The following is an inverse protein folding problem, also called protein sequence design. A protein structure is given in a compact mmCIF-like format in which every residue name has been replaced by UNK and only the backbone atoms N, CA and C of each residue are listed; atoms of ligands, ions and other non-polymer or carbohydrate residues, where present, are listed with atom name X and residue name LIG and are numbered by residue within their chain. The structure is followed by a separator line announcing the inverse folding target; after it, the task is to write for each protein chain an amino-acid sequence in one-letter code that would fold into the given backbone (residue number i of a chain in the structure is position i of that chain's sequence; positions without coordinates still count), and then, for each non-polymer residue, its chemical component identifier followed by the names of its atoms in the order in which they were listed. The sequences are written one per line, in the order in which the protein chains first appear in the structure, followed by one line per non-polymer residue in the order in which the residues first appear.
data_IF_682212186625
#
_entry.id   IF_682212186625
#
_cell.length_a   1.000
_cell.length_b   1.000
_cell.length_c   1.000
_cell.angle_alpha   90.00
_cell.angle_beta   90.00
_cell.angle_gamma   90.00
#
_symmetry.space_group_name_H-M   'P 1'
#
loop_
_entity.id
_entity.type
_entity.pdbx_description
1 polymer ?
#
# COMPACT_ATOMS: atom_id res chain seq x y z
N UNK A 1 -5.01 -5.12 21.14
CA UNK A 1 -4.97 -5.24 20.38
C UNK A 1 -5.50 -5.73 19.33
N UNK A 2 -5.93 -5.51 18.61
CA UNK A 2 -6.05 -5.08 17.51
C UNK A 2 -6.10 -4.18 17.10
N UNK A 3 -5.65 -3.82 16.26
CA UNK A 3 -5.68 -3.14 15.64
C UNK A 3 -6.91 -3.14 14.44
N UNK A 4 -7.24 -2.19 13.98
CA UNK A 4 -8.54 -1.98 13.15
C UNK A 4 -8.12 -1.77 11.94
N UNK A 5 -7.78 -2.03 10.96
CA UNK A 5 -7.76 -1.42 9.69
C UNK A 5 -9.00 -1.70 8.82
N UNK A 6 -9.19 -0.61 8.02
CA UNK A 6 -10.24 -0.44 6.60
C UNK A 6 -10.27 -1.48 6.15
N UNK A 7 -9.15 -2.54 6.19
CA UNK A 7 -9.30 -3.50 4.94
C UNK A 7 -8.37 -4.18 5.55
N UNK A 8 -8.27 -5.93 4.79
CA UNK A 8 -7.45 -6.90 5.50
C UNK A 8 -6.00 -6.61 4.87
N UNK A 9 -5.22 -6.79 6.40
CA UNK A 9 -3.92 -6.61 6.08
C UNK A 9 -3.22 -7.29 5.94
N UNK A 10 -3.79 -8.95 6.60
CA UNK A 10 -2.80 -9.99 5.28
C UNK A 10 -3.72 -10.79 4.02
N UNK A 11 -4.71 -10.08 3.61
CA UNK A 11 -5.22 -10.21 2.18
C UNK A 11 -4.60 -9.19 1.58
N UNK A 12 -3.38 -8.40 1.40
CA UNK A 12 -2.55 -7.79 0.99
C UNK A 12 -2.28 -7.91 -0.61
N UNK A 13 -2.52 -7.88 -1.49
CA UNK A 13 -1.49 -7.94 -2.62
C UNK A 13 -1.63 -7.28 -3.94
N UNK A 14 -1.31 -7.61 -4.73
CA UNK A 14 -1.21 -6.65 -6.38
C UNK A 14 -0.95 -7.16 -7.41
N UNK A 15 -1.30 -6.93 -8.47
CA UNK A 15 -0.99 -7.26 -9.49
C UNK A 15 0.14 -7.36 -10.21
N UNK A 16 0.38 -7.97 -11.22
CA UNK A 16 2.00 -7.66 -11.74
C UNK A 16 2.14 -6.69 -12.25
N UNK A 17 1.66 -6.02 -13.13
CA UNK A 17 1.62 -4.31 -13.50
C UNK A 17 1.54 -3.91 -11.96
N UNK A 18 0.64 -3.79 -11.14
CA UNK A 18 1.01 -2.89 -9.71
C UNK A 18 2.23 -2.95 -9.60
N UNK A 19 2.93 -4.44 -9.29
CA UNK A 19 3.97 -4.10 -8.64
C UNK A 19 5.07 -3.83 -9.63
N UNK A 20 4.93 -3.64 -10.83
CA UNK A 20 6.23 -2.99 -11.78
C UNK A 20 5.60 -1.58 -11.22
N UNK A 21 4.85 -1.12 -11.31
CA UNK A 21 4.81 0.25 -11.33
C UNK A 21 5.10 0.91 -10.03
N UNK A 22 5.04 0.27 -9.09
CA UNK A 22 5.41 0.58 -7.38
C UNK A 22 6.88 0.67 -7.49
N UNK A 23 7.31 -0.52 -8.10
CA UNK A 23 9.13 -0.75 -7.86
C UNK A 23 9.66 0.42 -9.05
N UNK A 24 8.70 0.89 -9.78
CA UNK A 24 9.33 1.79 -10.80
C UNK A 24 9.26 3.34 -9.87
N UNK A 25 8.18 3.75 -9.05
CA UNK A 25 7.68 4.61 -8.56
C UNK A 25 8.96 4.97 -7.31
N UNK A 26 8.77 4.06 -6.77
CA UNK A 26 9.64 3.82 -5.53
C UNK A 26 11.01 3.67 -5.69
N UNK A 27 11.26 3.06 -6.62
CA UNK A 27 13.23 3.16 -7.28
C UNK A 27 13.22 2.05 -6.56
N UNK A 28 12.99 1.05 -6.29
CA UNK A 28 13.15 -0.44 -5.66
C UNK A 28 13.83 -1.44 -6.48
N UNK A 29 14.78 -2.17 -5.77
CA UNK A 29 15.50 -2.98 -6.82
C UNK A 29 14.32 -4.34 -6.73
N UNK A 30 14.77 -5.04 -7.96
CA UNK A 30 14.26 -6.31 -7.75
C UNK A 30 14.22 -7.57 -6.94
N UNK A 31 14.93 -7.20 -5.90
CA UNK A 31 15.14 -8.44 -4.61
C UNK A 31 14.28 -7.65 -3.31
N UNK A 32 13.21 -6.51 -3.85
CA UNK A 32 12.66 -6.58 -2.84
C UNK A 32 11.08 -6.76 -2.90
N UNK A 33 10.54 -7.25 -2.18
CA UNK A 33 8.99 -8.07 -2.25
C UNK A 33 8.17 -6.56 -2.04
N UNK A 34 7.67 -6.19 -3.38
CA UNK A 34 7.09 -4.87 -3.25
C UNK A 34 5.61 -4.50 -2.36
N UNK A 35 5.25 -6.18 -2.14
CA UNK A 35 3.53 -5.76 -1.21
C UNK A 35 4.18 -5.97 -0.10
N UNK A 36 5.20 -6.67 0.53
CA UNK A 36 5.41 -6.37 1.88
C UNK A 36 6.45 -5.14 2.10
N UNK A 37 6.86 -4.48 1.29
CA UNK A 37 7.61 -3.20 1.32
C UNK A 37 6.32 -1.77 1.44
N UNK A 38 4.90 -2.19 0.93
CA UNK A 38 4.14 -1.70 1.02
C UNK A 38 3.34 -1.50 2.32
N UNK A 39 3.12 -2.92 2.42
CA UNK A 39 2.46 -3.32 4.10
C UNK A 39 3.40 -2.63 5.02
N UNK A 40 4.48 -2.56 4.85
CA UNK A 40 5.22 -2.12 5.87
C UNK A 40 5.02 -0.47 6.41
N UNK A 41 4.57 0.32 5.29
CA UNK A 41 3.74 1.82 5.76
C UNK A 41 2.81 1.73 6.27
N UNK A 42 1.64 0.56 5.69
CA UNK A 42 0.50 0.74 5.95
C UNK A 42 0.69 0.10 7.51
N UNK A 43 1.38 0.10 8.18
CA UNK A 43 1.59 -0.79 9.39
C UNK A 43 2.29 0.23 10.25
N UNK A 44 2.62 1.36 9.82
CA UNK A 44 3.27 2.39 10.91
C UNK A 44 2.63 3.05 11.06
N UNK A 45 2.92 3.23 12.76
CA UNK A 45 2.20 4.35 13.45
C UNK A 45 1.41 5.54 13.20
N UNK A 46 2.45 6.04 12.05
CA UNK A 46 1.99 7.69 11.60
C UNK A 46 1.52 7.21 10.43
N UNK A 47 0.93 6.27 9.81
CA UNK A 47 -0.05 6.11 9.06
C UNK A 47 -1.12 6.65 9.07
N UNK A 48 -1.55 7.47 7.74
CA UNK A 48 -2.91 8.37 7.77
C UNK A 48 -3.73 7.75 6.58
N UNK A 49 -5.08 6.97 7.30
CA UNK A 49 -6.14 6.36 6.45
C UNK A 49 -7.26 7.35 5.49
N UNK A 50 -7.10 7.36 3.90
CA UNK A 50 -8.15 8.49 3.91
C UNK A 50 -8.89 7.93 2.82
N UNK A 51 -10.21 7.07 2.78
CA UNK A 51 -10.85 7.13 2.01
C UNK A 51 -11.26 8.08 0.76
N UNK A 52 -11.77 7.84 -0.94
CA UNK A 52 -11.85 8.49 -1.80
C UNK A 52 -12.38 7.41 -2.74
N UNK A 53 -13.81 7.43 -2.96
CA UNK A 53 -13.72 6.29 -3.91
C UNK A 53 -14.09 5.10 -3.37
N UNK A 54 -13.32 4.23 -4.32
CA UNK A 54 -12.98 2.77 -4.23
C UNK A 54 -11.92 2.50 -3.62
N UNK A 55 -11.48 3.72 -2.81
CA UNK A 55 -10.27 3.23 -2.66
C UNK A 55 -9.70 3.70 -0.90
N UNK A 56 -8.60 3.26 -0.72
CA UNK A 56 -7.92 3.79 0.35
C UNK A 56 -6.42 4.66 0.34
N UNK A 57 -6.68 5.78 0.81
CA UNK A 57 -4.97 6.23 0.34
C UNK A 57 -4.28 5.78 1.32
N UNK A 58 -3.38 5.68 1.89
CA UNK A 58 -2.31 5.47 2.94
C UNK A 58 -1.21 6.28 3.07
N UNK A 59 -0.90 7.12 3.70
CA UNK A 59 -0.07 8.14 3.60
C UNK A 59 1.30 7.53 4.90
N UNK A 60 2.46 7.09 4.54
CA UNK A 60 3.32 7.37 5.52
C UNK A 60 4.78 7.56 5.56
N UNK A 61 5.16 9.09 5.67
CA UNK A 61 6.11 9.60 5.79
C UNK A 61 6.19 10.20 4.35
N UNK A 62 6.78 9.93 3.32
CA UNK A 62 7.18 10.44 2.32
C UNK A 62 6.19 9.14 0.99
N UNK A 63 5.48 8.42 1.68
CA UNK A 63 4.92 7.22 0.51
C UNK A 63 3.89 7.28 0.58
N UNK A 64 2.93 7.08 -0.19
CA UNK A 64 1.55 6.93 -0.38
C UNK A 64 0.90 5.96 -0.91
N UNK A 65 0.45 4.94 -0.47
CA UNK A 65 0.22 3.65 -1.18
C UNK A 65 -1.87 3.40 -1.31
N UNK A 66 -2.58 3.40 -2.07
CA UNK A 66 -3.62 3.31 -2.92
C UNK A 66 -3.82 2.14 -2.48
N UNK A 67 -4.92 1.35 -1.95
CA UNK A 67 -5.74 -0.16 -1.75
C UNK A 67 -6.37 -0.11 -2.39
N UNK A 68 -6.95 -0.51 -3.22
CA UNK A 68 -8.83 -1.05 -3.26
C UNK A 68 -9.50 -1.17 -2.14
N UNK A 69 -10.74 -0.46 -1.41
CA UNK A 69 -11.38 -1.11 -0.18
C UNK A 69 -12.51 -2.13 -0.57
N UNK A 70 -11.96 -3.02 -1.79
CA UNK A 70 -13.10 -4.08 -1.81
C UNK A 70 -12.28 -5.35 -1.81
N UNK A 71 -11.01 -5.59 -2.70
CA UNK A 71 -10.50 -6.39 -2.96
C UNK A 71 -9.10 -6.36 -2.27
N UNK A 72 -9.24 -5.52 -1.50
CA UNK A 72 -7.36 -5.13 -0.60
C UNK A 72 -6.65 -5.40 -1.93
N UNK A 73 -6.34 -4.71 -3.35
CA UNK A 73 -5.22 -4.22 -4.45
C UNK A 73 -4.44 -3.76 -3.86
N UNK A 74 -3.32 -3.58 -3.70
CA UNK A 74 -2.26 -2.38 -3.66
C UNK A 74 -2.32 -1.84 -5.30
N UNK A 75 -3.01 -0.82 -5.77
CA UNK A 75 -2.98 -0.31 -6.85
C UNK A 75 -1.70 0.27 -7.74
N UNK A 76 -1.07 0.90 -6.29
CA UNK A 76 0.19 1.46 -6.64
C UNK A 76 0.58 2.34 -5.68
N UNK A 77 1.84 2.85 -5.20
CA UNK A 77 2.21 3.42 -4.35
C UNK A 77 3.45 4.32 -5.45
N UNK A 78 3.41 5.43 -4.49
CA UNK A 78 4.41 6.44 -4.81
C UNK A 78 4.68 7.94 -3.86
N UNK A 79 5.48 8.40 -4.22
CA UNK A 79 6.25 9.43 -3.12
C UNK A 79 5.60 10.91 -3.35
N UNK A 80 5.18 11.23 -2.20
CA UNK A 80 4.46 12.54 -1.87
C UNK A 80 5.50 13.58 -1.15
#
# INVERSE_FOLDING_TARGET
MNEEYPFSITDLHSTPLGVERIRRNLNLSDSIDVVNFCRSFILEDFAKFERKGKNWYVTAGHVRVTVNAKSNTIITAHKV
#
